data_IF_821705208132
#
_entry.id   IF_821705208132
#
_cell.length_a   1.000
_cell.length_b   1.000
_cell.length_c   1.000
_cell.angle_alpha   90.00
_cell.angle_beta   90.00
_cell.angle_gamma   90.00
#
_symmetry.space_group_name_H-M   'P 1'
#
loop_
_entity.id
_entity.type
_entity.pdbx_description
1 polymer ?
#
# COMPACT_ATOMS: atom_id res chain seq x y z
N UNK A 1 37.34 -80.58 -33.99
CA UNK A 1 36.35 -79.95 -34.48
C UNK A 1 35.31 -79.17 -32.85
N UNK A 2 35.58 -77.22 -33.68
CA UNK A 2 35.20 -76.38 -32.41
C UNK A 2 35.25 -76.66 -31.01
N UNK A 3 36.22 -75.80 -30.18
CA UNK A 3 36.06 -75.27 -29.50
C UNK A 3 34.93 -74.01 -29.54
N UNK A 4 33.96 -74.08 -29.07
CA UNK A 4 33.04 -72.53 -28.32
C UNK A 4 33.65 -71.80 -27.37
N UNK A 5 34.07 -70.72 -27.85
CA UNK A 5 34.23 -69.51 -27.22
C UNK A 5 33.27 -68.49 -26.61
N UNK A 6 32.42 -68.62 -25.58
CA UNK A 6 31.61 -67.90 -24.49
C UNK A 6 32.08 -66.56 -24.69
N UNK A 7 31.68 -65.53 -25.34
CA UNK A 7 32.28 -64.10 -24.97
C UNK A 7 31.08 -63.45 -23.73
N UNK A 8 31.43 -63.17 -22.68
CA UNK A 8 30.21 -62.35 -21.85
C UNK A 8 30.17 -61.32 -21.91
N UNK A 9 29.87 -60.59 -22.79
CA UNK A 9 29.48 -58.91 -22.68
C UNK A 9 28.68 -58.42 -21.84
N UNK A 10 29.63 -57.63 -20.96
CA UNK A 10 29.39 -56.88 -19.93
C UNK A 10 28.80 -55.38 -20.19
N UNK A 11 27.66 -55.40 -20.50
CA UNK A 11 26.73 -53.84 -21.19
C UNK A 11 27.00 -53.14 -20.54
N UNK A 12 27.80 -52.14 -19.49
CA UNK A 12 27.76 -51.51 -18.49
C UNK A 12 26.80 -50.36 -19.14
N UNK A 13 25.52 -50.50 -17.93
CA UNK A 13 24.47 -49.23 -18.64
C UNK A 13 25.32 -48.55 -17.15
N UNK A 14 25.03 -47.01 -18.12
CA UNK A 14 25.50 -46.02 -17.58
C UNK A 14 24.73 -45.47 -16.78
N UNK A 15 24.45 -45.37 -15.09
CA UNK A 15 23.41 -44.59 -14.82
C UNK A 15 22.88 -43.81 -15.38
N UNK A 16 21.03 -43.12 -15.88
CA UNK A 16 20.73 -42.50 -15.99
C UNK A 16 20.82 -40.92 -15.12
N UNK A 17 21.86 -39.94 -15.72
CA UNK A 17 21.97 -38.93 -14.66
C UNK A 17 20.17 -38.25 -14.32
N UNK A 18 19.99 -38.58 -13.34
CA UNK A 18 18.48 -37.96 -12.69
C UNK A 18 18.58 -36.53 -12.66
N UNK A 19 17.63 -36.11 -13.76
CA UNK A 19 18.09 -34.59 -14.00
C UNK A 19 17.31 -34.17 -12.27
N UNK A 20 18.26 -33.31 -11.75
CA UNK A 20 17.23 -32.49 -10.46
C UNK A 20 16.19 -31.96 -10.94
N UNK A 21 14.88 -32.24 -10.03
CA UNK A 21 13.89 -31.78 -10.46
C UNK A 21 13.48 -30.40 -10.35
N UNK A 22 13.10 -29.95 -11.75
CA UNK A 22 13.10 -28.32 -11.24
C UNK A 22 12.88 -27.56 -10.35
N UNK A 23 13.97 -26.30 -10.62
CA UNK A 23 13.57 -25.77 -9.23
C UNK A 23 11.87 -25.15 -8.70
N UNK A 24 11.29 -25.08 -7.79
CA UNK A 24 10.12 -25.31 -7.63
C UNK A 24 9.66 -23.56 -8.06
N UNK A 25 8.73 -23.18 -8.84
CA UNK A 25 7.80 -22.40 -9.50
C UNK A 25 7.37 -21.54 -8.22
N UNK A 26 8.07 -20.89 -7.34
CA UNK A 26 7.39 -20.25 -6.04
C UNK A 26 7.15 -19.31 -6.70
N UNK A 27 7.12 -18.67 -7.82
CA UNK A 27 6.66 -17.42 -8.24
C UNK A 27 5.47 -17.25 -8.77
N UNK A 28 5.08 -18.80 -9.60
CA UNK A 28 4.07 -19.59 -10.83
C UNK A 28 4.50 -18.00 -11.67
N UNK A 29 5.80 -18.26 -12.59
CA UNK A 29 5.74 -17.07 -13.36
C UNK A 29 7.23 -17.58 -14.40
N UNK A 30 7.25 -18.86 -14.55
CA UNK A 30 8.58 -19.33 -14.82
C UNK A 30 8.14 -19.65 -16.56
N UNK A 31 6.86 -19.62 -16.96
CA UNK A 31 6.64 -19.54 -18.29
C UNK A 31 5.58 -18.02 -18.51
N UNK A 32 5.83 -17.15 -18.02
CA UNK A 32 4.82 -16.04 -17.68
C UNK A 32 4.47 -15.27 -19.03
N UNK A 33 3.41 -15.09 -19.73
CA UNK A 33 3.69 -14.45 -21.13
C UNK A 33 3.97 -13.19 -21.17
N UNK A 34 3.31 -12.76 -20.05
CA UNK A 34 3.48 -10.98 -19.54
C UNK A 34 5.28 -10.88 -19.24
N UNK A 35 6.22 -12.01 -19.14
CA UNK A 35 7.30 -11.31 -18.96
C UNK A 35 8.47 -9.66 -19.42
N UNK A 36 8.63 -9.00 -18.95
CA UNK A 36 9.08 -7.91 -19.30
C UNK A 36 10.73 -8.12 -19.79
N UNK A 37 11.59 -9.48 -19.42
CA UNK A 37 12.66 -9.50 -19.63
C UNK A 37 13.68 -9.58 -18.32
N UNK A 38 14.86 -9.45 -18.23
CA UNK A 38 15.57 -9.10 -17.49
C UNK A 38 15.39 -7.68 -17.01
N UNK A 39 15.70 -6.61 -15.90
CA UNK A 39 15.37 -5.97 -15.27
C UNK A 39 17.13 -5.62 -14.48
N UNK A 40 17.83 -4.74 -15.19
CA UNK A 40 19.22 -4.42 -14.93
C UNK A 40 18.84 -2.53 -15.08
N UNK A 41 19.65 -2.10 -13.69
CA UNK A 41 19.79 -0.16 -13.49
C UNK A 41 20.61 -0.45 -14.30
N UNK A 42 21.69 -0.96 -14.72
CA UNK A 42 22.87 -0.61 -15.71
C UNK A 42 22.61 -0.23 -17.23
N UNK A 43 21.34 -1.38 -17.71
CA UNK A 43 21.22 -1.36 -18.68
C UNK A 43 19.27 -0.62 -19.47
N UNK A 44 19.56 0.44 -19.83
CA UNK A 44 18.43 0.80 -20.03
C UNK A 44 17.30 0.33 -21.41
N UNK A 45 18.25 -0.15 -21.74
CA UNK A 45 17.22 -1.36 -22.99
C UNK A 45 16.23 -2.29 -22.50
N UNK A 46 16.59 -2.74 -20.63
CA UNK A 46 16.14 -3.46 -20.24
C UNK A 46 14.97 -2.96 -19.38
N UNK A 47 14.44 -1.76 -19.28
CA UNK A 47 14.08 -1.04 -18.81
C UNK A 47 12.53 -1.22 -19.03
N UNK A 48 11.32 -1.56 -18.46
CA UNK A 48 9.81 -1.55 -18.95
C UNK A 48 9.58 0.18 -19.89
N UNK A 49 9.13 -0.08 -20.55
CA UNK A 49 8.52 0.91 -21.42
C UNK A 49 7.88 2.00 -20.84
N UNK A 50 8.30 2.99 -20.42
CA UNK A 50 7.66 4.09 -19.88
C UNK A 50 8.22 4.59 -18.39
N UNK A 51 9.31 3.99 -18.42
CA UNK A 51 10.02 4.27 -17.51
C UNK A 51 10.66 5.71 -17.72
N UNK A 52 10.59 6.64 -16.45
CA UNK A 52 11.73 7.80 -16.13
C UNK A 52 12.48 7.49 -15.49
N UNK A 53 13.39 8.29 -15.54
CA UNK A 53 14.46 8.59 -14.96
C UNK A 53 14.57 9.93 -14.43
N UNK A 54 15.15 10.14 -13.19
CA UNK A 54 15.23 11.78 -12.56
C UNK A 54 16.62 11.59 -11.67
N UNK A 55 17.68 12.11 -12.05
CA UNK A 55 18.72 11.86 -11.15
C UNK A 55 19.23 10.25 -10.40
N UNK A 56 19.09 9.89 -9.62
CA UNK A 56 19.83 8.96 -9.10
C UNK A 56 18.37 8.07 -8.89
N UNK A 57 17.16 8.53 -9.19
CA UNK A 57 15.63 7.88 -9.27
C UNK A 57 15.10 7.20 -10.59
N UNK A 58 14.98 6.03 -10.32
CA UNK A 58 13.84 5.49 -11.09
C UNK A 58 12.81 5.07 -11.01
N UNK A 59 11.52 6.03 -11.76
CA UNK A 59 10.26 5.54 -11.52
C UNK A 59 9.85 4.79 -12.92
N UNK A 60 9.43 3.36 -12.00
CA UNK A 60 8.82 2.43 -13.16
C UNK A 60 7.41 2.81 -13.05
N UNK A 61 6.45 2.44 -14.38
CA UNK A 61 4.96 2.24 -14.44
C UNK A 61 4.54 1.33 -13.90
N UNK A 62 3.51 1.20 -13.26
CA UNK A 62 2.78 -0.08 -12.77
C UNK A 62 1.63 -0.38 -13.82
N UNK A 63 1.44 -1.49 -14.23
CA UNK A 63 0.23 -2.27 -14.92
C UNK A 63 -0.93 -2.10 -13.88
N UNK A 64 -2.19 -1.76 -14.59
CA UNK A 64 -3.34 -1.26 -14.07
C UNK A 64 -3.65 -2.49 -12.71
N UNK A 65 -3.35 -4.03 -12.78
CA UNK A 65 -3.22 -4.70 -11.88
C UNK A 65 -2.05 -5.04 -10.89
N UNK A 66 -1.02 -4.07 -10.73
CA UNK A 66 0.02 -4.11 -9.75
C UNK A 66 1.02 -4.86 -10.30
N UNK A 67 0.98 -5.62 -11.30
CA UNK A 67 2.04 -6.73 -11.47
C UNK A 67 3.05 -7.13 -12.52
N UNK A 68 4.14 -6.56 -11.93
CA UNK A 68 5.41 -6.83 -12.77
C UNK A 68 5.86 -8.32 -12.90
N UNK A 69 6.21 -8.94 -14.09
CA UNK A 69 6.74 -9.61 -14.33
C UNK A 69 8.64 -9.86 -14.75
N UNK A 70 9.78 -10.37 -14.27
CA UNK A 70 10.96 -10.09 -15.01
C UNK A 70 11.32 -12.08 -14.77
N UNK A 71 12.53 -11.88 -15.86
CA UNK A 71 13.34 -12.91 -15.75
C UNK A 71 14.18 -12.85 -14.53
N UNK A 72 15.01 -11.70 -14.56
CA UNK A 72 15.87 -11.32 -13.35
C UNK A 72 16.03 -10.08 -12.97
N UNK A 73 16.15 -9.67 -12.11
CA UNK A 73 16.46 -8.01 -11.26
C UNK A 73 17.24 -7.59 -11.24
N UNK A 74 18.36 -6.85 -11.43
CA UNK A 74 19.80 -6.56 -10.78
C UNK A 74 19.59 -5.08 -10.80
N UNK A 75 19.65 -4.73 -9.51
CA UNK A 75 19.41 -3.11 -9.02
C UNK A 75 20.91 -2.32 -8.41
N UNK A 76 21.33 -1.62 -8.83
CA UNK A 76 22.95 -1.21 -8.88
C UNK A 76 22.77 0.67 -9.14
N UNK A 77 23.48 0.82 -8.69
CA UNK A 77 23.97 2.29 -8.71
C UNK A 77 25.28 2.63 -9.77
N UNK A 78 24.25 3.29 -11.39
CA UNK A 78 25.30 3.61 -12.07
C UNK A 78 25.85 5.19 -11.75
N UNK A 79 27.46 5.39 -11.70
CA UNK A 79 27.73 6.31 -10.57
C UNK A 79 27.45 7.61 -11.37
N UNK A 80 27.54 8.86 -10.82
CA UNK A 80 28.22 10.44 -11.15
C UNK A 80 28.37 10.98 -9.97
N UNK A 81 27.08 10.98 -8.79
CA UNK A 81 27.02 11.78 -7.62
C UNK A 81 27.82 10.74 -6.98
N UNK A 82 28.27 11.27 -5.58
CA UNK A 82 28.96 10.34 -4.64
C UNK A 82 28.11 10.37 -3.23
N UNK A 83 26.62 11.05 -3.27
CA UNK A 83 25.46 11.25 -2.63
C UNK A 83 24.57 10.45 -2.33
N UNK A 84 24.46 10.10 -3.51
CA UNK A 84 22.57 9.75 -3.43
C UNK A 84 22.51 8.13 -4.19
N UNK A 85 22.65 7.31 -3.29
CA UNK A 85 22.25 5.83 -3.98
C UNK A 85 21.17 5.77 -5.65
N UNK A 86 20.88 4.24 -5.66
CA UNK A 86 20.13 4.26 -6.93
C UNK A 86 18.65 3.99 -6.09
N UNK A 87 17.99 4.71 -6.60
CA UNK A 87 16.51 4.83 -6.44
C UNK A 87 15.48 3.82 -7.27
N UNK A 88 14.57 3.10 -6.64
CA UNK A 88 13.26 2.55 -7.63
C UNK A 88 12.14 3.15 -7.13
N UNK A 89 11.29 3.56 -7.70
CA UNK A 89 10.25 4.40 -7.13
C UNK A 89 9.28 3.38 -8.26
N UNK A 90 8.00 3.57 -8.09
CA UNK A 90 6.87 3.26 -8.81
C UNK A 90 5.85 4.19 -9.17
N UNK A 91 5.30 4.31 -10.24
CA UNK A 91 4.22 5.39 -10.84
C UNK A 91 2.90 4.52 -10.03
N UNK A 92 1.92 5.15 -9.18
CA UNK A 92 0.73 5.27 -8.62
C UNK A 92 0.28 5.06 -10.47
N UNK A 93 -0.58 3.77 -10.37
CA UNK A 93 -1.84 3.34 -11.32
C UNK A 93 -3.14 4.36 -10.99
N UNK A 94 -4.06 4.15 -11.98
CA UNK A 94 -5.47 4.71 -11.63
C UNK A 94 -6.07 4.28 -10.26
N UNK A 95 -5.76 3.28 -10.02
CA UNK A 95 -6.20 2.48 -8.49
C UNK A 95 -5.62 2.52 -7.37
N UNK A 96 -4.28 3.04 -7.48
CA UNK A 96 -3.35 3.08 -6.55
C UNK A 96 -2.77 1.91 -5.96
N UNK A 97 -2.72 0.48 -6.96
CA UNK A 97 -2.21 -0.80 -6.45
C UNK A 97 -1.42 -1.00 -5.50
N UNK A 98 -1.30 -2.05 -4.75
CA UNK A 98 0.04 -3.05 -4.37
C UNK A 98 0.98 -3.00 -5.25
N UNK A 99 2.07 -3.33 -4.91
CA UNK A 99 3.10 -4.18 -5.87
C UNK A 99 3.13 -5.24 -5.82
N UNK A 100 3.37 -5.96 -6.57
CA UNK A 100 3.38 -7.27 -6.78
C UNK A 100 4.44 -7.71 -7.74
N UNK A 101 5.52 -8.04 -7.53
CA UNK A 101 7.17 -8.56 -8.42
C UNK A 101 7.12 -10.11 -8.10
N UNK A 102 6.90 -10.78 -9.92
CA UNK A 102 6.96 -12.14 -9.72
C UNK A 102 8.48 -12.11 -10.55
N UNK A 103 9.25 -12.70 -10.15
CA UNK A 103 10.84 -12.84 -11.06
C UNK A 103 11.50 -14.16 -10.86
N UNK A 104 11.30 -14.97 -12.36
CA UNK A 104 11.78 -16.23 -12.32
C UNK A 104 12.82 -16.61 -12.22
N UNK A 105 13.84 -15.72 -11.78
CA UNK A 105 15.27 -15.89 -11.93
C UNK A 105 15.50 -14.99 -10.35
N UNK A 106 16.59 -15.02 -10.01
CA UNK A 106 17.63 -14.09 -8.93
C UNK A 106 17.10 -12.40 -8.83
N UNK A 107 16.41 -11.90 -7.55
CA UNK A 107 16.71 -10.51 -7.35
C UNK A 107 17.80 -10.21 -6.38
N UNK A 108 18.53 -8.55 -7.36
CA UNK A 108 19.80 -8.73 -6.27
C UNK A 108 19.66 -6.99 -6.42
N UNK A 109 19.27 -6.70 -4.84
CA UNK A 109 19.31 -5.33 -4.80
C UNK A 109 20.64 -4.92 -4.44
N UNK A 110 22.09 -3.99 -4.40
CA UNK A 110 22.96 -3.86 -4.00
C UNK A 110 23.41 -2.73 -3.16
N UNK A 111 24.54 -2.67 -2.68
CA UNK A 111 24.51 -1.50 -1.33
C UNK A 111 24.47 -0.31 -2.22
N UNK A 112 24.07 0.58 -1.75
CA UNK A 112 23.37 1.89 -1.61
C UNK A 112 22.63 1.72 -2.93
N UNK A 113 21.55 0.92 -2.77
CA UNK A 113 20.14 1.24 -3.69
C UNK A 113 19.10 1.35 -3.25
N UNK A 114 17.67 1.48 -2.77
CA UNK A 114 16.16 2.00 -2.31
C UNK A 114 15.27 1.74 -3.11
N UNK A 115 14.48 0.99 -2.64
CA UNK A 115 13.23 0.48 -3.22
C UNK A 115 12.33 1.41 -2.19
N UNK A 116 11.77 2.55 -2.96
CA UNK A 116 10.50 3.36 -2.38
C UNK A 116 9.74 3.12 -2.73
N UNK A 117 8.71 2.70 -1.39
CA UNK A 117 7.33 2.47 -1.76
C UNK A 117 6.87 3.24 -0.23
N UNK A 118 7.77 4.16 0.15
CA UNK A 118 7.15 4.90 1.49
C UNK A 118 5.68 5.69 0.80
N UNK A 119 4.69 6.21 1.98
CA UNK A 119 3.87 7.49 1.69
C UNK A 119 4.73 8.92 1.91
N UNK A 120 4.01 9.77 0.78
CA UNK A 120 4.58 11.30 1.60
C UNK A 120 4.00 12.04 2.32
N UNK A 121 5.37 12.92 3.30
CA UNK A 121 4.63 14.00 3.99
C UNK A 121 3.15 15.04 3.94
N UNK A 122 2.49 14.89 5.00
CA UNK A 122 1.23 16.01 4.77
C UNK A 122 1.87 17.19 4.48
N UNK A 123 1.36 17.89 3.78
CA UNK A 123 1.77 19.31 3.47
C UNK A 123 1.43 20.30 4.54
N UNK A 124 2.37 21.39 4.57
CA UNK A 124 2.94 22.24 5.88
C UNK A 124 1.63 23.37 5.99
N UNK A 125 0.75 23.84 6.60
CA UNK A 125 0.10 24.77 6.51
C UNK A 125 0.86 25.74 6.66
N UNK A 126 -0.13 27.08 5.38
CA UNK A 126 0.79 28.27 5.09
C UNK A 126 -0.66 29.23 5.71
N UNK A 127 0.01 30.80 5.55
CA UNK A 127 -0.75 31.98 5.00
C UNK A 127 -1.82 32.00 3.98
N UNK A 128 -1.66 30.72 3.06
CA UNK A 128 -2.37 31.46 1.78
C UNK A 128 -2.85 30.09 1.02
N UNK A 129 -2.35 28.83 1.89
CA UNK A 129 -2.79 27.93 1.01
C UNK A 129 -3.68 26.57 2.48
N UNK A 130 -4.20 25.93 2.03
CA UNK A 130 -4.47 24.66 2.98
C UNK A 130 -3.59 23.67 2.49
N UNK A 131 -3.23 23.04 4.06
CA UNK A 131 -2.53 21.71 3.99
C UNK A 131 -3.20 20.53 3.11
N UNK A 132 -2.61 20.31 2.29
CA UNK A 132 -2.86 18.55 1.48
C UNK A 132 -2.30 17.75 2.62
N UNK A 133 -3.52 16.57 2.35
CA UNK A 133 -3.15 15.43 3.17
C UNK A 133 -2.11 14.61 1.97
N UNK A 134 -0.66 14.11 2.93
CA UNK A 134 0.40 13.13 1.99
C UNK A 134 -0.25 11.68 1.10
N UNK A 135 0.27 11.97 -0.21
CA UNK A 135 -0.31 11.26 -0.99
C UNK A 135 0.35 9.49 -0.21
N UNK A 136 -0.56 8.28 -0.42
CA UNK A 136 -0.01 6.92 -0.08
C UNK A 136 1.12 6.95 -1.04
N UNK A 137 1.92 5.49 -0.36
CA UNK A 137 2.57 4.89 -1.02
C UNK A 137 2.03 3.58 -2.29
N UNK A 138 1.99 3.11 -3.54
CA UNK A 138 2.41 2.22 -4.09
C UNK A 138 0.92 1.00 -3.39
N UNK A 139 -0.18 1.35 -2.88
CA UNK A 139 -0.90 0.07 -2.09
C UNK A 139 -1.43 0.80 -0.86
N UNK A 140 -1.19 1.80 -0.88
CA UNK A 140 -1.03 2.60 0.47
C UNK A 140 -2.09 4.28 0.56
N UNK A 141 -2.80 4.96 1.40
CA UNK A 141 -3.48 5.19 1.38
C UNK A 141 -3.22 6.83 1.86
N UNK A 142 -3.99 7.37 1.27
CA UNK A 142 -3.76 9.33 1.37
C UNK A 142 -3.77 9.86 3.08
N UNK A 143 -3.45 10.72 3.30
CA UNK A 143 -3.35 11.63 5.02
C UNK A 143 -5.21 12.45 4.64
N UNK A 144 -5.13 13.18 5.46
CA UNK A 144 -6.32 14.12 5.54
C UNK A 144 -5.90 15.75 5.59
N UNK A 145 -6.77 16.30 4.62
CA UNK A 145 -5.84 18.01 4.79
C UNK A 145 -6.57 18.70 6.18
N UNK A 146 -5.51 19.15 6.04
CA UNK A 146 -5.58 20.19 7.58
C UNK A 146 -6.68 21.36 7.34
N UNK A 147 -7.08 21.84 8.55
CA UNK A 147 -8.40 22.35 8.40
C UNK A 147 -7.47 24.34 7.50
N UNK A 148 -8.22 24.64 7.58
CA UNK A 148 -7.93 26.46 7.03
C UNK A 148 -9.33 27.52 7.28
N UNK A 149 -9.53 28.14 8.56
CA UNK A 149 -10.90 28.71 8.85
C UNK A 149 -10.81 29.30 7.69
N UNK A 150 -9.42 30.24 7.24
CA UNK A 150 -9.37 31.73 6.68
C UNK A 150 -10.34 31.63 5.24
N UNK A 151 -10.02 30.42 4.99
CA UNK A 151 -10.36 29.99 3.62
C UNK A 151 -11.77 29.30 3.16
N UNK A 152 -11.94 28.53 3.62
CA UNK A 152 -12.95 27.42 4.07
C UNK A 152 -13.87 27.88 5.17
N UNK A 153 -13.72 28.32 6.02
CA UNK A 153 -14.58 28.87 7.49
C UNK A 153 -14.45 27.65 8.10
N UNK A 154 -13.67 25.73 7.88
CA UNK A 154 -13.61 25.23 8.66
C UNK A 154 -12.57 25.55 9.86
N UNK A 155 -13.09 24.40 10.74
CA UNK A 155 -11.63 24.74 11.95
C UNK A 155 -11.12 22.92 12.06
N UNK A 156 -12.12 21.96 12.01
CA UNK A 156 -11.82 20.35 11.75
C UNK A 156 -10.93 20.32 10.47
N UNK A 157 -10.16 19.42 11.20
CA UNK A 157 -9.24 18.83 9.79
C UNK A 157 -10.02 16.89 9.50
N UNK A 158 -9.72 17.21 8.13
CA UNK A 158 -9.80 15.66 7.87
C UNK A 158 -9.32 14.71 8.29
N UNK A 159 -10.55 13.86 7.92
CA UNK A 159 -9.53 12.33 8.42
C UNK A 159 -8.65 12.07 7.49
N UNK A 160 -7.70 10.76 7.87
CA UNK A 160 -6.77 10.12 6.98
C UNK A 160 -7.98 9.19 6.05
N UNK A 161 -7.27 8.68 5.22
CA UNK A 161 -8.24 6.92 4.10
C UNK A 161 -7.72 6.26 4.98
N UNK A 162 -8.05 5.53 4.11
CA UNK A 162 -7.98 3.71 4.55
C UNK A 162 -8.22 2.51 5.79
N UNK A 163 -8.22 1.57 5.60
CA UNK A 163 -9.21 0.77 6.94
C UNK A 163 -8.65 1.33 8.10
N UNK A 164 -8.03 1.72 9.07
CA UNK A 164 -7.42 2.44 9.67
C UNK A 164 -6.82 3.68 9.86
N UNK A 165 -7.21 4.78 8.53
CA UNK A 165 -7.44 6.00 8.64
C UNK A 165 -7.10 6.80 10.06
N UNK A 166 -6.46 7.82 10.03
CA UNK A 166 -6.42 8.86 11.36
C UNK A 166 -7.42 9.67 11.26
N UNK A 167 -8.30 10.30 12.53
CA UNK A 167 -9.50 10.97 13.10
C UNK A 167 -8.42 12.31 12.16
N UNK A 168 -9.38 13.25 11.88
CA UNK A 168 -8.75 14.72 12.00
C UNK A 168 -8.78 15.23 12.85
N UNK A 169 -8.11 16.32 13.45
CA UNK A 169 -8.18 16.69 14.64
C UNK A 169 -9.15 18.07 14.92
N UNK A 170 -10.01 17.83 15.90
CA UNK A 170 -11.37 18.85 16.50
C UNK A 170 -11.01 20.48 17.24
N UNK A 171 -11.44 21.27 16.90
CA UNK A 171 -11.37 22.29 17.22
C UNK A 171 -12.02 23.04 19.04
N UNK A 172 -13.13 21.89 18.81
CA UNK A 172 -14.07 22.06 20.22
C UNK A 172 -15.01 20.96 20.36
N UNK A 173 -14.45 19.80 21.39
CA UNK A 173 -13.74 20.39 22.33
C UNK A 173 -12.20 19.87 21.25
N UNK A 174 -11.06 20.57 21.90
CA UNK A 174 -9.81 20.40 21.02
C UNK A 174 -9.00 19.14 21.14
N UNK A 175 -9.08 18.46 19.86
CA UNK A 175 -8.05 17.45 20.03
C UNK A 175 -7.14 17.44 18.79
N UNK A 176 -5.88 16.79 19.05
CA UNK A 176 -4.86 16.30 18.29
C UNK A 176 -5.34 15.30 16.70
N UNK A 177 -4.53 15.46 15.96
CA UNK A 177 -4.75 14.58 14.81
C UNK A 177 -4.48 13.36 15.38
N UNK A 178 -5.34 12.22 14.66
CA UNK A 178 -5.12 10.81 14.92
C UNK A 178 -3.95 9.83 13.98
N UNK A 179 -3.20 9.50 14.23
CA UNK A 179 -2.10 8.62 13.69
C UNK A 179 -3.29 7.79 12.86
N UNK A 180 -2.54 7.42 11.62
CA UNK A 180 -2.78 6.22 10.65
C UNK A 180 -2.39 4.69 11.38
N UNK A 181 -3.49 3.75 11.27
CA UNK A 181 -3.16 2.69 11.21
C UNK A 181 -3.13 1.66 10.49
N UNK A 182 -2.30 0.59 10.92
CA UNK A 182 -2.16 -0.62 10.25
C UNK A 182 -2.94 -1.50 9.67
N UNK A 183 -3.87 -2.14 9.17
CA UNK A 183 -4.65 -3.19 9.13
C UNK A 183 -4.41 -4.32 7.82
N UNK A 184 -4.28 -5.25 7.96
CA UNK A 184 -3.83 -6.37 6.85
C UNK A 184 -3.94 -7.82 8.34
N UNK A 185 -4.09 -8.72 7.42
CA UNK A 185 -3.98 -10.08 8.23
C UNK A 185 -2.07 -10.30 8.36
N UNK A 186 -2.33 -11.03 9.30
CA UNK A 186 -0.23 -11.35 9.70
C UNK A 186 -0.02 -11.97 8.46
N UNK A 187 -0.55 -12.87 7.44
CA UNK A 187 -0.04 -13.43 6.51
C UNK A 187 -0.14 -12.07 5.18
N UNK A 188 0.23 -10.94 5.27
CA UNK A 188 -0.05 -9.81 4.17
C UNK A 188 -1.01 -10.29 2.82
N UNK A 189 -2.13 -11.07 3.49
CA UNK A 189 -2.99 -11.85 2.11
C UNK A 189 -4.34 -11.38 2.30
N UNK A 190 -4.93 -10.23 1.60
CA UNK A 190 -4.44 -9.58 0.69
C UNK A 190 -3.63 -8.43 1.41
N UNK A 191 -2.38 -7.94 0.36
CA UNK A 191 -1.09 -7.34 0.11
C UNK A 191 -2.23 -5.90 0.32
N UNK A 192 -2.27 -4.73 1.19
CA UNK A 192 -2.53 -3.70 1.58
C UNK A 192 -1.72 -2.84 2.26
N UNK A 193 -1.42 -1.68 1.78
CA UNK A 193 -0.50 -0.72 2.25
C UNK A 193 -1.29 -0.39 3.84
N UNK A 194 -0.32 0.76 4.04
CA UNK A 194 -0.81 1.66 5.48
C UNK A 194 -1.63 2.41 5.35
N UNK A 195 -2.33 2.85 6.32
CA UNK A 195 -3.15 4.17 6.13
C UNK A 195 -2.94 5.60 6.61
N UNK A 196 -3.73 6.66 6.01
CA UNK A 196 -3.05 7.61 6.30
C UNK A 196 -3.26 8.60 7.85
N UNK A 197 -2.47 9.46 8.43
CA UNK A 197 -2.99 10.12 8.81
C UNK A 197 -3.90 11.34 9.47
N UNK A 198 -4.77 11.70 10.47
CA UNK A 198 -5.66 12.93 10.06
C UNK A 198 -4.95 14.15 9.69
N UNK A 199 -5.49 15.17 9.23
CA UNK A 199 -5.23 16.52 9.14
C UNK A 199 -5.39 17.14 10.36
N UNK A 200 -4.41 17.72 10.68
CA UNK A 200 -4.41 19.07 12.05
C UNK A 200 -5.78 20.05 12.03
N UNK A 201 -6.37 20.31 13.26
CA UNK A 201 -7.05 21.28 13.05
C UNK A 201 -6.82 23.12 13.24
N UNK A 202 -7.37 23.91 13.03
CA UNK A 202 -7.39 25.39 13.03
C UNK A 202 -7.99 25.67 14.50
N UNK A 203 -7.83 26.47 14.56
CA UNK A 203 -7.96 27.84 16.04
C UNK A 203 -9.70 28.17 15.66
N UNK A 204 -10.74 28.10 16.87
CA UNK A 204 -11.54 28.81 17.16
C UNK A 204 -11.49 29.95 17.57
N UNK A 205 -10.21 30.50 17.92
CA UNK A 205 -9.88 31.80 18.26
C UNK A 205 -8.91 32.59 16.99
N UNK A 206 -9.23 34.19 16.82
CA UNK A 206 -7.98 34.86 15.97
C UNK A 206 -6.48 34.42 16.55
N UNK A 207 -6.17 34.20 15.77
CA UNK A 207 -3.84 33.83 16.25
C UNK A 207 -3.52 35.38 16.36
N UNK A 208 -2.50 35.48 17.06
CA UNK A 208 -1.59 36.44 17.00
C UNK A 208 -1.37 37.26 15.74
N UNK A 209 -1.18 36.26 14.71
CA UNK A 209 -0.51 37.07 13.71
C UNK A 209 -1.87 37.73 12.85
N UNK A 210 -3.06 37.77 13.70
CA UNK A 210 -4.14 38.14 13.09
C UNK A 210 -5.08 37.35 11.59
N UNK A 211 -4.61 35.96 11.31
CA UNK A 211 -4.83 34.62 10.84
C UNK A 211 -6.09 34.00 11.58
N UNK A 212 -6.06 32.75 10.31
CA UNK A 212 -7.35 32.04 11.23
C UNK A 212 -6.92 30.83 11.45
N UNK A 213 -5.38 30.51 11.56
CA UNK A 213 -5.00 29.23 11.41
C UNK A 213 -5.05 28.04 10.59
N UNK A 214 -3.92 28.33 9.76
CA UNK A 214 -3.84 27.22 8.58
C UNK A 214 -2.94 25.59 9.49
N UNK A 215 -3.91 24.85 9.33
CA UNK A 215 -3.31 23.45 10.04
C UNK A 215 -2.23 22.75 9.11
N UNK A 216 -1.24 21.63 9.50
CA UNK A 216 -0.37 20.80 9.10
C UNK A 216 -1.69 19.79 8.27
N UNK A 217 -1.50 19.07 7.45
CA UNK A 217 -1.87 18.00 6.56
C UNK A 217 -1.26 16.51 6.90
N UNK A 218 -2.52 15.58 7.04
CA UNK A 218 -1.63 14.49 7.69
C UNK A 218 -0.80 13.61 6.79
N UNK A 219 -0.09 12.84 7.29
CA UNK A 219 1.06 11.79 5.80
C UNK A 219 0.07 10.73 5.49
N UNK A 220 1.13 10.32 4.14
CA UNK A 220 0.25 9.24 3.59
C UNK A 220 0.41 8.04 4.25
N UNK A 221 0.10 6.78 3.89
CA UNK A 221 0.68 5.82 4.50
C UNK A 221 1.63 5.03 3.29
N UNK A 222 2.51 4.28 4.11
CA UNK A 222 3.44 3.19 3.70
C UNK A 222 2.59 2.77 2.06
N UNK A 223 3.54 2.34 1.17
CA UNK A 223 3.05 1.38 0.10
C UNK A 223 2.81 -0.01 0.83
N UNK A 224 2.85 -1.00 -0.23
CA UNK A 224 2.89 -2.39 -0.47
C UNK A 224 3.38 -3.46 -1.32
N UNK A 225 4.05 -4.32 -0.98
CA UNK A 225 4.93 -4.51 -1.43
C UNK A 225 5.37 -5.99 -1.87
N UNK A 226 4.68 -7.24 -2.61
CA UNK A 226 5.71 -8.74 -3.09
C UNK A 226 6.37 -8.56 -3.55
N UNK A 227 7.29 -9.63 -3.38
CA UNK A 227 8.68 -9.73 -4.47
C UNK A 227 8.65 -11.61 -4.76
N UNK A 228 8.01 -12.08 -5.13
CA UNK A 228 8.07 -13.76 -5.02
C UNK A 228 9.45 -13.96 -6.62
N UNK A 229 10.30 -14.77 -5.75
CA UNK A 229 11.37 -14.95 -6.90
C UNK A 229 11.54 -16.73 -6.55
N UNK A 230 11.54 -17.02 -7.90
CA UNK A 230 12.18 -18.98 -8.20
C UNK A 230 13.63 -18.83 -7.44
N UNK A 231 14.36 -18.05 -7.65
CA UNK A 231 15.90 -17.90 -7.16
C UNK A 231 16.20 -17.31 -5.66
N UNK A 232 16.99 -16.67 -5.57
CA UNK A 232 17.51 -16.03 -4.48
C UNK A 232 17.22 -14.43 -4.67
N UNK A 233 16.54 -13.77 -3.32
CA UNK A 233 16.71 -12.71 -2.97
C UNK A 233 17.61 -12.24 -2.42
N UNK A 234 18.71 -11.31 -2.70
CA UNK A 234 20.37 -11.03 -2.22
C UNK A 234 19.82 -9.00 -2.25
N UNK A 235 19.73 -9.35 -0.64
CA UNK A 235 19.04 -7.78 -0.18
C UNK A 235 20.58 -6.96 0.44
N UNK A 236 21.09 -6.29 -0.36
CA UNK A 236 22.55 -5.60 0.51
C UNK A 236 21.89 -3.61 0.70
N UNK A 237 20.77 -3.35 -0.29
CA UNK A 237 20.56 -2.01 -0.49
C UNK A 237 18.94 -2.14 0.83
N UNK A 238 18.44 -1.36 0.08
CA UNK A 238 16.91 -1.02 1.05
C UNK A 238 16.21 -1.54 0.69
N UNK A 239 14.81 -1.81 1.47
CA UNK A 239 13.35 -1.47 0.91
C UNK A 239 12.96 -0.40 1.87
N UNK A 240 12.10 0.46 1.32
CA UNK A 240 11.52 1.40 2.24
C UNK A 240 9.37 1.87 2.09
N UNK A 241 9.25 1.23 2.75
CA UNK A 241 7.69 1.63 2.95
C UNK A 241 7.02 1.94 4.52
N UNK A 242 7.81 3.12 4.71
CA UNK A 242 7.47 3.60 5.30
C UNK A 242 6.57 5.14 5.46
N UNK A 243 5.49 5.06 6.36
CA UNK A 243 4.48 6.25 6.37
C UNK A 243 5.43 7.65 6.46
N UNK A 244 4.39 8.66 5.88
CA UNK A 244 4.97 9.77 6.07
C UNK A 244 4.58 10.65 7.23
N UNK A 245 4.93 11.77 7.40
CA UNK A 245 5.13 12.30 8.75
C UNK A 245 3.82 13.33 8.52
N UNK A 246 3.38 13.93 9.61
CA UNK A 246 2.35 14.71 9.40
C UNK A 246 2.99 16.47 9.29
N UNK A 247 2.10 17.00 8.30
CA UNK A 247 2.70 18.38 7.98
C UNK A 247 2.48 19.40 9.49
N UNK A 248 3.38 20.48 8.99
CA UNK A 248 3.66 21.57 10.11
C UNK A 248 2.68 22.59 10.18
N UNK A 249 2.69 23.09 11.40
CA UNK A 249 1.73 24.74 11.53
C UNK A 249 2.17 25.64 11.97
N UNK A 250 2.15 26.61 10.92
CA UNK A 250 3.15 27.97 11.35
C UNK A 250 2.55 28.70 12.50
N UNK A 251 1.51 28.41 12.86
CA UNK A 251 0.45 29.45 14.02
C UNK A 251 0.34 28.13 15.41
N UNK A 252 1.31 28.42 15.96
CA UNK A 252 1.22 27.61 17.35
C UNK A 252 0.81 28.99 18.38
N UNK A 253 -0.18 28.49 19.28
CA UNK A 253 -1.27 27.48 19.52
C UNK A 253 -2.91 27.19 18.55
N UNK A 254 -2.64 27.99 17.70
CA UNK A 254 -4.06 28.46 17.22
C UNK A 254 -4.35 27.15 16.31
N UNK A 255 -3.55 26.92 15.57
CA UNK A 255 -3.30 25.81 14.73
C UNK A 255 -2.43 24.76 15.58
N UNK A 256 -3.07 23.32 14.71
CA UNK A 256 -2.42 22.21 14.95
C UNK A 256 -1.23 21.38 13.53
N UNK A 257 -0.53 20.51 14.06
CA UNK A 257 0.24 20.32 12.97
C UNK A 257 -0.55 18.57 12.83
N UNK A 258 -0.52 17.92 11.57
CA UNK A 258 -0.95 16.86 10.94
C UNK A 258 -0.55 15.44 11.73
N UNK A 259 -0.89 14.20 11.48
CA UNK A 259 -0.93 13.10 11.88
C UNK A 259 0.02 12.47 10.88
N UNK A 260 0.51 11.24 11.39
CA UNK A 260 1.70 10.33 10.70
C UNK A 260 0.92 9.38 9.64
N UNK A 261 1.35 8.60 8.55
CA UNK A 261 0.71 7.59 8.35
C UNK A 261 1.19 6.54 9.13
N UNK A 262 0.30 5.12 8.92
CA UNK A 262 1.29 4.03 9.16
C UNK A 262 2.52 3.47 8.14
N UNK A 263 2.96 2.41 9.09
CA UNK A 263 4.22 1.76 7.65
C UNK A 263 3.12 1.12 7.21
N UNK A 264 3.53 0.42 5.71
CA UNK A 264 3.62 -0.40 5.26
C UNK A 264 3.62 -1.64 4.70
N UNK A 265 3.54 -2.49 3.83
CA UNK A 265 3.57 -4.03 4.05
C UNK A 265 4.55 -4.41 3.07
N UNK A 266 5.47 -5.28 3.76
CA UNK A 266 6.57 -5.45 2.45
C UNK A 266 6.52 -7.20 3.05
N UNK A 267 6.27 -8.30 2.15
CA UNK A 267 6.38 -9.43 1.54
C UNK A 267 7.17 -10.25 0.82
N UNK A 268 8.47 -10.59 1.21
CA UNK A 268 9.23 -11.37 0.15
C UNK A 268 9.45 -12.98 0.41
N UNK A 269 8.95 -13.50 -0.64
CA UNK A 269 8.78 -14.96 -0.96
C UNK A 269 10.31 -15.28 -2.14
N UNK A 270 11.09 -16.56 -1.53
CA UNK A 270 12.32 -17.05 -2.62
C UNK A 270 12.36 -18.23 -1.96
N UNK A 271 13.34 -19.11 -2.34
CA UNK A 271 13.89 -19.93 -2.05
C UNK A 271 15.09 -19.79 -1.36
N UNK A 272 16.13 -18.89 -1.90
CA UNK A 272 16.94 -18.38 -0.17
C UNK A 272 16.64 -16.38 -0.21
N UNK A 273 16.47 -15.89 0.97
CA UNK A 273 16.43 -14.54 1.47
C UNK A 273 17.80 -14.25 2.13
N UNK A 274 18.88 -13.81 1.53
CA UNK A 274 20.12 -13.21 2.11
C UNK A 274 20.79 -12.19 2.05
N UNK A 275 22.07 -10.92 2.69
CA UNK A 275 22.21 -9.99 2.04
C UNK A 275 21.82 -9.21 3.87
N UNK A 276 23.23 -8.12 3.75
CA UNK A 276 23.21 -7.30 4.78
C UNK A 276 22.57 -5.94 4.56
N UNK A 277 21.57 -5.62 3.82
CA UNK A 277 20.84 -4.59 3.49
C UNK A 277 19.52 -4.47 4.79
N UNK A 278 18.61 -3.78 4.46
CA UNK A 278 17.47 -3.76 5.65
C UNK A 278 16.53 -3.17 4.76
N UNK A 279 14.90 -3.47 5.40
CA UNK A 279 13.54 -3.50 5.09
C UNK A 279 12.95 -2.91 6.69
N UNK A 280 12.12 -1.35 5.84
CA UNK A 280 11.92 -0.81 6.81
C UNK A 280 9.85 -0.27 6.93
N UNK A 281 9.04 -0.50 7.51
CA UNK A 281 8.01 -0.47 7.36
C UNK A 281 7.46 0.46 8.68
N UNK A 282 8.22 1.56 8.82
CA UNK A 282 7.69 2.44 9.89
C UNK A 282 6.82 3.59 9.95
N UNK A 283 6.21 3.74 11.15
CA UNK A 283 5.24 4.78 10.97
C UNK A 283 5.64 6.39 10.91
N UNK A 284 5.00 7.17 10.18
CA UNK A 284 5.41 8.66 10.08
C UNK A 284 4.47 9.04 11.74
N UNK A 285 5.34 10.58 12.21
CA UNK A 285 5.22 10.97 13.16
C UNK A 285 3.91 12.25 13.16
N UNK A 286 3.48 11.93 14.41
CA UNK A 286 2.51 13.72 14.30
C UNK A 286 3.29 14.76 14.23
N UNK A 287 3.30 16.00 13.80
CA UNK A 287 4.25 17.23 13.82
C UNK A 287 4.13 17.58 15.30
N UNK A 288 2.66 17.79 15.99
CA UNK A 288 3.01 18.60 17.42
C UNK A 288 3.82 18.05 18.89
N UNK A 289 3.77 16.53 18.59
CA UNK A 289 4.45 15.63 19.53
C UNK A 289 5.18 14.46 19.86
N UNK A 290 5.58 14.49 18.15
CA UNK A 290 6.44 13.37 17.73
C UNK A 290 5.51 11.94 17.96
N UNK A 291 4.50 12.17 18.33
CA UNK A 291 3.92 10.67 18.57
C UNK A 291 3.34 10.24 17.18
N UNK A 292 4.46 8.66 17.30
CA UNK A 292 4.21 7.47 16.51
C UNK A 292 3.01 6.96 15.84
N UNK A 293 2.71 7.07 14.69
CA UNK A 293 1.44 6.21 14.00
C UNK A 293 1.64 4.69 14.09
N UNK A 294 0.79 3.95 14.04
CA UNK A 294 1.65 2.48 14.03
C UNK A 294 2.32 1.88 12.52
N UNK A 295 3.29 0.53 13.71
CA UNK A 295 4.16 0.21 12.64
C UNK A 295 3.27 -0.70 11.48
N UNK A 296 3.92 -0.66 10.22
CA UNK A 296 2.75 -1.94 9.12
C UNK A 296 3.57 -3.09 9.31
N UNK A 297 3.98 -4.04 8.17
CA UNK A 297 4.04 -5.30 8.64
C UNK A 297 5.40 -5.80 7.59
N UNK A 298 6.10 -6.81 8.07
CA UNK A 298 7.14 -7.55 7.23
C UNK A 298 7.03 -8.93 7.25
N UNK A 299 7.25 -9.66 6.39
CA UNK A 299 7.24 -10.96 6.13
C UNK A 299 7.92 -11.80 5.34
N UNK A 300 8.80 -12.90 5.56
CA UNK A 300 9.99 -13.29 4.67
C UNK A 300 9.68 -14.74 4.49
N UNK A 301 9.66 -14.98 3.41
CA UNK A 301 9.02 -16.73 3.44
C UNK A 301 9.87 -17.63 2.44
N UNK A 302 10.51 -18.07 3.16
CA UNK A 302 11.88 -19.11 1.93
C UNK A 302 12.47 -20.18 2.77
N UNK A 303 12.90 -20.69 1.98
CA UNK A 303 13.54 -22.23 2.50
C UNK A 303 14.81 -21.75 3.30
N UNK A 304 15.58 -20.99 3.18
CA UNK A 304 16.60 -20.17 3.73
C UNK A 304 16.91 -19.27 3.75
N UNK A 305 16.22 -18.25 4.89
CA UNK A 305 16.77 -17.11 5.36
C UNK A 305 17.71 -16.52 6.47
N UNK A 306 18.45 -15.67 5.91
CA UNK A 306 20.24 -15.44 6.31
C UNK A 306 20.05 -14.00 7.01
N UNK A 307 19.28 -13.42 6.08
CA UNK A 307 18.97 -11.87 6.46
C UNK A 307 18.81 -11.74 7.91
N UNK A 308 19.28 -10.95 9.43
CA UNK A 308 19.57 -10.78 10.40
C UNK A 308 17.89 -10.34 10.65
N UNK A 309 17.76 -10.29 12.38
CA UNK A 309 16.78 -10.02 12.95
C UNK A 309 16.38 -8.30 13.10
N UNK A 310 17.85 -7.75 13.40
CA UNK A 310 18.09 -6.03 13.66
C UNK A 310 17.72 -5.52 11.81
N UNK A 311 17.49 -6.60 11.20
CA UNK A 311 17.72 -5.59 9.46
C UNK A 311 15.98 -5.35 8.91
N UNK A 312 15.17 -5.78 10.23
CA UNK A 312 14.24 -5.33 9.60
C UNK A 312 13.16 -4.67 11.07
N UNK A 313 12.48 -3.69 10.39
CA UNK A 313 11.87 -2.38 11.28
C UNK A 313 10.39 -2.27 10.84
N UNK A 314 8.97 -2.96 11.58
CA UNK A 314 9.40 -3.79 12.60
C UNK A 314 9.88 -5.09 12.04
N UNK A 315 10.17 -5.96 13.17
CA UNK A 315 10.71 -7.39 13.14
C UNK A 315 9.68 -8.36 12.49
N UNK A 316 10.57 -8.74 11.51
CA UNK A 316 9.84 -9.35 9.98
C UNK A 316 8.99 -10.97 10.80
N UNK A 317 8.06 -11.32 10.34
CA UNK A 317 7.62 -12.81 10.26
C UNK A 317 8.14 -13.16 9.55
N UNK A 318 8.66 -14.39 9.79
CA UNK A 318 9.41 -15.72 9.12
C UNK A 318 8.79 -16.74 8.91
N UNK A 319 8.65 -17.74 7.49
CA UNK A 319 8.39 -18.92 7.80
C UNK A 319 9.46 -19.91 6.86
N UNK A 320 9.80 -20.91 7.03
CA UNK A 320 10.14 -21.82 6.22
C UNK A 320 9.28 -21.90 4.76
N UNK A 321 8.59 -22.35 5.09
CA UNK A 321 7.32 -22.27 3.70
C UNK A 321 6.92 -21.28 3.03
N UNK A 322 7.10 -21.47 1.84
CA UNK A 322 6.76 -19.73 0.53
C UNK A 322 5.10 -20.26 0.70
N UNK A 323 3.95 -19.68 1.36
CA UNK A 323 2.69 -19.47 1.06
C UNK A 323 2.20 -19.40 -0.23
N UNK A 324 0.96 -19.05 -0.83
CA UNK A 324 0.49 -18.66 -2.03
C UNK A 324 0.78 -17.15 -1.89
N UNK A 325 0.88 -16.97 -3.20
CA UNK A 325 1.39 -15.34 -3.67
C UNK A 325 0.08 -14.81 -3.46
N UNK A 326 -1.20 -15.26 -4.37
CA UNK A 326 -2.49 -14.80 -4.36
C UNK A 326 -3.23 -15.22 -2.93
N UNK A 327 -4.22 -14.15 -2.59
CA UNK A 327 -5.01 -14.67 -1.56
C UNK A 327 -6.41 -15.56 -2.44
N UNK A 328 -6.04 -17.55 -1.85
CA UNK A 328 -6.99 -18.72 -2.14
C UNK A 328 -8.35 -17.98 -2.38
N UNK A 329 -8.47 -17.19 -1.44
CA UNK A 329 -9.82 -16.56 -1.41
C UNK A 329 -9.74 -14.92 -1.71
N UNK A 330 -10.21 -14.67 -2.59
CA UNK A 330 -10.13 -12.95 -3.27
C UNK A 330 -11.80 -11.74 -2.80
N UNK A 331 -12.19 -11.94 -1.67
CA UNK A 331 -13.48 -11.13 -1.34
C UNK A 331 -13.40 -9.62 -1.58
N UNK A 332 -14.54 -9.43 -2.21
CA UNK A 332 -14.53 -7.78 -2.31
C UNK A 332 -15.56 -7.08 -1.83
N UNK A 333 -15.54 -5.94 -1.93
CA UNK A 333 -17.03 -5.02 -1.54
C UNK A 333 -16.50 -3.72 -2.34
N UNK A 334 -17.97 -3.41 -3.02
CA UNK A 334 -17.88 -2.34 -4.05
C UNK A 334 -18.95 -1.38 -3.84
N UNK A 335 -18.41 -0.17 -3.94
CA UNK A 335 -19.90 0.67 -3.96
C UNK A 335 -20.23 0.66 -5.04
N UNK A 336 -21.47 0.17 -5.67
CA UNK A 336 -21.92 0.42 -6.59
C UNK A 336 -22.89 2.03 -7.25
N UNK A 337 -23.54 2.74 -6.16
CA UNK A 337 -24.20 3.49 -7.01
C UNK A 337 -24.36 4.04 -5.43
N UNK A 338 -24.31 6.07 -5.52
CA UNK A 338 -24.40 6.76 -4.35
C UNK A 338 -25.30 7.56 -4.79
N UNK A 339 -26.84 7.67 -3.89
CA UNK A 339 -28.31 8.43 -4.68
C UNK A 339 -28.36 7.92 -6.02
N UNK A 340 -28.31 6.72 -6.69
CA UNK A 340 -29.00 6.31 -7.65
C UNK A 340 -27.74 6.33 -8.77
N UNK A 341 -26.87 7.11 -8.07
CA UNK A 341 -25.68 7.43 -9.70
C UNK A 341 -24.61 6.44 -9.69
N UNK A 342 -24.66 5.83 -10.68
CA UNK A 342 -23.52 5.01 -10.86
C UNK A 342 -21.85 5.48 -10.37
N UNK A 343 -21.44 4.83 -9.33
CA UNK A 343 -19.77 4.99 -9.33
C UNK A 343 -18.78 4.70 -10.69
N UNK A 344 -18.19 5.04 -10.70
CA UNK A 344 -16.74 4.98 -12.35
C UNK A 344 -16.18 3.05 -11.86
N UNK A 345 -15.94 2.44 -12.80
CA UNK A 345 -15.28 1.21 -12.06
C UNK A 345 -14.19 1.32 -11.88
N UNK A 346 -13.42 2.70 -11.83
CA UNK A 346 -12.15 2.72 -10.88
C UNK A 346 -12.29 3.90 -10.33
N UNK A 347 -12.87 4.11 -9.48
CA UNK A 347 -13.07 5.50 -8.24
C UNK A 347 -11.35 6.06 -8.06
N UNK A 348 -11.12 7.24 -8.03
CA UNK A 348 -10.14 8.04 -7.88
C UNK A 348 -9.80 7.98 -6.35
N UNK A 349 -10.66 8.10 -5.88
CA UNK A 349 -10.84 8.36 -4.43
C UNK A 349 -10.01 9.42 -3.17
N UNK A 350 -9.42 10.28 -4.46
CA UNK A 350 -8.75 11.83 -4.28
C UNK A 350 -9.68 12.89 -3.85
N UNK A 351 -9.26 13.62 -3.17
CA UNK A 351 -9.83 14.85 -3.34
C UNK A 351 -9.00 16.00 -4.80
N UNK A 352 -10.01 16.39 -5.38
CA UNK A 352 -9.37 17.02 -6.89
C UNK A 352 -10.02 16.52 -7.57
N UNK A 353 -10.47 15.44 -8.00
CA UNK A 353 -11.36 14.83 -9.28
C UNK A 353 -12.45 14.23 -8.29
N UNK A 354 -13.91 14.35 -8.88
CA UNK A 354 -15.08 13.87 -8.50
C UNK A 354 -15.55 12.81 -8.91
N UNK A 355 -15.64 11.88 -8.60
CA UNK A 355 -16.29 10.15 -8.76
C UNK A 355 -17.65 10.35 -9.01
N UNK A 356 -18.33 10.96 -8.04
CA UNK A 356 -19.79 11.21 -8.13
C UNK A 356 -20.27 12.71 -7.46
N UNK A 357 -20.59 13.09 -8.64
CA UNK A 357 -21.38 14.42 -8.36
C UNK A 357 -23.32 14.14 -7.63
N UNK A 358 -23.69 14.55 -6.66
CA UNK A 358 -24.82 14.61 -6.27
C UNK A 358 -25.50 16.47 -6.14
N UNK A 359 -26.94 15.51 -6.12
CA UNK A 359 -27.77 17.07 -6.83
C UNK A 359 -27.96 17.96 -5.76
N UNK A 360 -28.35 17.39 -4.44
CA UNK A 360 -28.24 18.50 -2.86
C UNK A 360 -27.98 17.41 -2.28
N UNK A 361 -27.85 18.37 -0.56
CA UNK A 361 -27.72 17.31 0.52
C UNK A 361 -29.00 16.98 0.83
N UNK A 362 -28.80 15.76 1.68
CA UNK A 362 -30.33 15.77 2.62
C UNK A 362 -29.26 13.60 2.79
N UNK A 363 -30.55 12.83 2.97
CA UNK A 363 -30.93 11.78 2.69
C UNK A 363 -30.25 10.95 1.50
N UNK A 364 -29.02 10.30 1.61
CA UNK A 364 -28.38 9.81 0.54
C UNK A 364 -28.19 8.24 0.91
N UNK A 365 -28.21 7.14 -0.14
CA UNK A 365 -28.47 6.02 -0.01
C UNK A 365 -26.99 5.66 -0.70
N UNK A 366 -26.19 5.00 -0.26
CA UNK A 366 -25.13 4.26 -0.82
C UNK A 366 -25.25 2.74 -0.90
N UNK A 367 -25.30 2.60 -2.02
CA UNK A 367 -25.33 0.40 -2.59
C UNK A 367 -24.49 -0.05 -2.98
N UNK A 368 -23.88 -0.79 -2.04
CA UNK A 368 -23.23 -1.91 -2.20
C UNK A 368 -23.31 -3.45 -2.22
N UNK A 369 -22.16 -3.91 -3.27
CA UNK A 369 -22.24 -5.33 -3.81
C UNK A 369 -20.60 -6.06 -3.23
N UNK A 370 -21.07 -7.29 -3.27
CA UNK A 370 -20.15 -7.59 -2.13
C UNK A 370 -20.09 -9.32 -3.35
N UNK A 371 -18.62 -9.56 -3.82
CA UNK A 371 -18.10 -11.29 -3.81
C UNK A 371 -17.70 -11.99 -3.01
N UNK A 372 -17.65 -13.19 -2.92
CA UNK A 372 -17.15 -14.00 -2.02
C UNK A 372 -16.79 -13.51 -0.11
N UNK A 373 -18.12 -12.57 0.13
CA UNK A 373 -18.27 -12.17 1.58
C UNK A 373 -19.97 -13.09 1.51
N UNK A 374 -19.43 -14.06 3.09
CA UNK A 374 -21.36 -14.56 3.20
C UNK A 374 -22.40 -13.82 3.28
N UNK A 375 -23.62 -14.40 3.34
CA UNK A 375 -25.17 -13.10 2.99
C UNK A 375 -24.75 -13.16 5.03
N UNK A 376 -25.43 -12.21 5.09
CA UNK A 376 -25.85 -11.88 6.59
C UNK A 376 -24.55 -11.13 7.47
N UNK A 377 -23.41 -11.34 6.12
CA UNK A 377 -22.36 -10.26 7.31
C UNK A 377 -22.50 -8.55 7.39
N UNK A 378 -22.31 -7.74 7.94
CA UNK A 378 -22.55 -6.78 8.75
C UNK A 378 -21.43 -5.95 7.31
N UNK A 379 -21.87 -5.04 6.24
CA UNK A 379 -20.89 -4.25 5.36
C UNK A 379 -20.42 -2.94 6.18
N UNK A 380 -19.57 -2.54 6.76
CA UNK A 380 -19.66 -1.05 7.38
C UNK A 380 -19.19 -0.09 5.89
N UNK A 381 -20.04 1.01 6.21
CA UNK A 381 -19.77 2.27 5.30
C UNK A 381 -19.57 3.59 6.09
N UNK A 382 -17.79 3.95 5.62
CA UNK A 382 -17.38 5.14 6.59
C UNK A 382 -17.72 6.30 5.58
N UNK A 383 -18.22 7.31 5.79
CA UNK A 383 -18.33 8.51 4.92
C UNK A 383 -17.42 10.03 5.80
N UNK A 384 -16.04 9.98 4.79
CA UNK A 384 -15.19 10.79 5.54
C UNK A 384 -15.61 12.20 4.85
N UNK A 385 -15.56 13.44 5.36
CA UNK A 385 -15.91 14.67 5.07
C UNK A 385 -14.36 15.16 4.42
N UNK A 386 -13.73 15.82 3.72
CA UNK A 386 -12.56 16.52 2.97
C UNK A 386 -11.83 17.11 4.52
N UNK A 387 -12.57 17.97 4.94
CA UNK A 387 -12.16 18.68 6.22
C UNK A 387 -13.80 18.96 6.89
N UNK A 388 -13.54 18.82 8.54
CA UNK A 388 -15.22 20.32 9.10
C UNK A 388 -16.03 19.40 9.96
N UNK A 389 -15.99 17.79 9.34
CA UNK A 389 -16.55 17.31 9.86
C UNK A 389 -16.36 15.67 10.06
N UNK A 390 -16.36 14.89 11.34
CA UNK A 390 -16.05 13.37 11.73
C UNK A 390 -16.57 12.61 11.39
N UNK A 391 -15.69 11.22 10.54
CA UNK A 391 -16.40 10.50 9.83
C UNK A 391 -17.81 9.83 10.08
N UNK A 392 -18.50 9.98 9.51
CA UNK A 392 -20.22 9.37 9.33
C UNK A 392 -19.70 7.82 9.08
N UNK A 393 -20.45 6.69 10.07
CA UNK A 393 -19.91 5.64 10.10
C UNK A 393 -21.62 4.96 10.14
N UNK A 394 -21.53 3.95 8.90
CA UNK A 394 -23.57 3.37 9.02
C UNK A 394 -23.21 1.56 8.58
N UNK A 395 -23.72 0.96 8.92
CA UNK A 395 -23.81 -0.25 8.68
C UNK A 395 -25.05 -0.76 7.78
N UNK A 396 -24.85 -2.36 6.78
CA UNK A 396 -25.90 -2.81 6.21
C UNK A 396 -25.39 -3.90 6.06
N UNK A 397 -26.64 -4.98 6.25
CA UNK A 397 -26.65 -6.28 6.52
C UNK A 397 -26.70 -6.95 5.09
N UNK A 398 -25.98 -7.70 4.47
CA UNK A 398 -25.62 -7.95 3.01
C UNK A 398 -27.11 -9.84 3.02
N UNK A 399 -27.29 -9.31 1.87
CA UNK A 399 -28.70 -10.05 1.04
C UNK A 399 -28.64 -10.25 0.30
N UNK A 400 -29.72 -10.97 -0.64
CA UNK A 400 -30.22 -11.45 -1.85
C UNK A 400 -29.12 -11.53 -2.67
N UNK A 401 -28.48 -12.57 -1.86
CA UNK A 401 -27.69 -13.08 -2.53
C UNK A 401 -27.38 -14.13 -4.33
N UNK A 402 -26.95 -13.90 -5.24
CA UNK A 402 -27.18 -14.59 -6.35
C UNK A 402 -26.30 -15.46 -6.44
N UNK A 403 -26.64 -16.77 -7.22
CA UNK A 403 -25.81 -17.92 -7.42
C UNK A 403 -24.73 -18.15 -7.68
N UNK A 404 -23.96 -16.81 -7.85
CA UNK A 404 -22.49 -16.37 -7.73
C UNK A 404 -22.09 -16.25 -6.77
N UNK A 405 -22.58 -15.97 -5.49
CA UNK A 405 -22.38 -15.64 -4.60
C UNK A 405 -21.95 -13.98 -4.14
N UNK A 406 -22.91 -13.45 -5.49
CA UNK A 406 -22.64 -12.35 -4.85
C UNK A 406 -23.99 -11.40 -3.92
N UNK A 407 -23.90 -10.59 -3.05
CA UNK A 407 -24.96 -9.90 -2.18
C UNK A 407 -25.04 -8.66 -2.49
N UNK A 408 -26.20 -8.20 -1.88
CA UNK A 408 -26.17 -6.33 -2.23
C UNK A 408 -26.58 -6.19 -0.52
N UNK A 409 -26.62 -4.78 -0.63
CA UNK A 409 -26.64 -4.15 1.21
C UNK A 409 -26.58 -2.95 0.24
N UNK A 410 -27.77 -1.50 1.27
CA UNK A 410 -27.77 -0.06 1.03
C UNK A 410 -27.98 0.54 2.36
N UNK A 411 -27.23 1.07 2.36
CA UNK A 411 -27.02 2.26 3.74
C UNK A 411 -27.45 3.72 3.12
N UNK A 412 -28.45 4.26 4.30
CA UNK A 412 -28.79 5.64 4.08
C UNK A 412 -27.88 6.31 4.94
N UNK A 413 -27.17 7.87 4.78
CA UNK A 413 -26.18 8.68 5.39
C UNK A 413 -26.90 9.85 5.07
N UNK A 414 -27.15 11.06 6.20
CA UNK A 414 -27.42 12.34 5.94
C UNK A 414 -26.20 13.12 5.38
N UNK A 415 -26.02 13.56 4.35
CA UNK A 415 -24.89 14.53 4.03
C UNK A 415 -25.28 16.13 3.59
N UNK A 416 -24.30 16.89 4.43
CA UNK A 416 -24.23 18.02 4.16
C UNK A 416 -23.89 18.71 3.16
N UNK A 417 -23.99 19.67 2.08
CA UNK A 417 -22.99 20.44 1.21
C UNK A 417 -21.52 20.12 1.46
N UNK A 418 -20.91 19.64 0.89
CA UNK A 418 -19.60 19.20 0.47
C UNK A 418 -18.86 17.98 -0.09
N UNK A 419 -17.26 17.55 0.01
CA UNK A 419 -16.95 16.89 -0.91
C UNK A 419 -16.56 16.16 0.18
N UNK A 420 -16.83 14.36 -0.06
CA UNK A 420 -16.75 13.11 1.04
C UNK A 420 -15.89 12.32 -0.10
N UNK A 421 -15.33 11.31 0.91
CA UNK A 421 -14.90 9.90 0.15
C UNK A 421 -15.65 8.92 1.09
N UNK A 422 -16.31 8.13 0.80
CA UNK A 422 -16.71 6.93 0.92
C UNK A 422 -16.14 5.45 0.99
N UNK A 423 -15.99 5.23 1.51
CA UNK A 423 -15.16 3.59 1.97
C UNK A 423 -16.09 2.56 2.74
N UNK A 424 -16.35 1.33 2.12
CA UNK A 424 -16.57 0.14 2.38
C UNK A 424 -16.34 -0.96 2.74
N UNK A 425 -16.10 -1.88 3.92
CA UNK A 425 -15.70 -2.85 4.95
C UNK A 425 -16.30 -3.89 5.11
N UNK A 426 -16.12 -5.00 4.95
CA UNK A 426 -16.39 -6.24 5.66
C UNK A 426 -15.58 -6.75 6.10
N UNK A 427 -15.95 -7.35 7.56
CA UNK A 427 -15.38 -7.91 8.45
C UNK A 427 -16.04 -9.39 8.59
N UNK A 428 -15.56 -10.73 8.18
CA UNK A 428 -16.18 -12.12 8.42
C UNK A 428 -14.86 -12.73 8.63
N UNK A 429 -15.32 -13.88 8.87
CA UNK A 429 -14.70 -15.59 9.50
C UNK A 429 -14.81 -16.03 8.24
N UNK A 430 -13.45 -16.38 7.65
CA UNK A 430 -14.09 -17.46 6.41
C UNK A 430 -14.60 -18.89 7.17
N UNK A 431 -15.20 -19.66 6.53
CA UNK A 431 -15.67 -20.83 6.83
C UNK A 431 -14.92 -21.90 7.20
N UNK A 432 -14.42 -22.31 8.00
CA UNK A 432 -13.37 -23.30 8.29
C UNK A 432 -13.52 -24.52 7.29
N UNK A 433 -12.50 -24.53 6.26
CA UNK A 433 -12.17 -25.59 5.39
C UNK A 433 -11.98 -27.19 5.93
#
# INVERSE_FOLDING_TARGET
MSLVAVVLVCVLTWPAHAQSPPPPDICGCASHPASLGAFDTRDNGTWPAGTVQNYNSLLLPVPPDGVLVFDSIHVEWRGALPCCGAELRFAANAANTPITILVKGDVELRSGTTVRISGANGGNGSFNTFAAGGRGGPGGFRGGDGAYRTVNFVSDGGAGLGPGGGLGGTASPGTLAGGGSFVSSSDLLPLVGGSGGGGGNGGVAACPSGSMGSAGGGGGGGGALLIAANGTITLDGQIEANGGNGGASPEWPCAKGGAGGSGGAVRLLANTIAGAGTISARPGTRYDDGFASDFGAIRLEALNVTMGVSQTQPVATRTANPGPIVNPFNPKVSITAVAGQAVPPTPQGVFGVVDVQLPAPGPTSIDVQTSGVPSGTAVEVKVKARVGAPPIVASATLGGCDANGTCSGTVTVNLAAGTYTVEARATFQQPAS
#
